data_IF_458595223590
#
_entry.id   IF_458595223590
#
_cell.length_a   1.000
_cell.length_b   1.000
_cell.length_c   1.000
_cell.angle_alpha   90.00
_cell.angle_beta   90.00
_cell.angle_gamma   90.00
#
_symmetry.space_group_name_H-M   'P 1'
#
loop_
_entity.id
_entity.type
_entity.pdbx_description
1 polymer ?
#
# COMPACT_ATOMS: atom_id res chain seq x y z
N UNK A 1 50.67 27.94 -3.43
CA UNK A 1 50.06 27.61 -2.21
C UNK A 1 48.38 28.09 -2.24
N UNK A 2 47.98 28.85 -2.32
CA UNK A 2 46.41 29.59 -2.62
C UNK A 2 45.59 28.65 -3.68
N UNK A 3 46.03 28.41 -4.88
CA UNK A 3 45.29 27.41 -5.71
C UNK A 3 44.78 26.63 -5.07
N UNK A 4 45.56 25.18 -4.17
CA UNK A 4 45.01 23.95 -3.81
C UNK A 4 44.02 24.16 -2.35
N UNK A 5 44.34 25.50 -1.35
CA UNK A 5 43.45 25.40 -0.74
C UNK A 5 42.20 25.81 -1.11
N UNK A 6 41.75 27.01 -2.04
CA UNK A 6 40.83 27.08 -2.60
C UNK A 6 39.86 26.10 -3.75
N UNK A 7 40.62 24.99 -4.30
CA UNK A 7 40.19 23.84 -4.42
C UNK A 7 39.29 23.08 -3.50
N UNK A 8 40.06 22.51 -2.52
CA UNK A 8 39.93 21.83 -1.52
C UNK A 8 38.68 22.56 -1.04
N UNK A 9 38.72 23.59 -0.41
CA UNK A 9 37.64 24.39 0.17
C UNK A 9 36.30 24.63 -0.89
N UNK A 10 36.29 24.99 -1.89
CA UNK A 10 35.42 24.59 -2.93
C UNK A 10 34.52 23.25 -3.28
N UNK A 11 35.15 22.35 -2.78
CA UNK A 11 35.10 20.95 -2.76
C UNK A 11 34.21 20.69 -1.81
N UNK A 12 34.90 20.96 -0.26
CA UNK A 12 34.20 20.84 0.63
C UNK A 12 32.97 21.44 1.18
N UNK A 13 32.92 22.83 0.41
CA UNK A 13 31.79 23.71 0.26
C UNK A 13 30.47 23.05 -0.51
N UNK A 14 31.08 22.49 -1.47
CA UNK A 14 29.88 21.71 -2.72
C UNK A 14 29.36 20.52 -1.60
N UNK A 15 30.34 19.83 -1.55
CA UNK A 15 30.43 18.33 -0.56
C UNK A 15 29.06 19.04 0.85
N UNK A 16 29.12 19.94 1.73
CA UNK A 16 28.45 20.23 2.81
C UNK A 16 27.07 20.47 2.01
N UNK A 17 26.98 21.55 1.27
CA UNK A 17 25.28 22.32 0.39
C UNK A 17 24.68 20.88 -0.28
N UNK A 18 25.45 19.78 -0.72
CA UNK A 18 24.91 18.91 -1.26
C UNK A 18 24.26 17.83 -0.08
N UNK A 19 24.98 17.89 1.11
CA UNK A 19 24.66 16.78 2.31
C UNK A 19 23.25 17.52 2.56
N UNK A 20 23.36 19.13 3.16
CA UNK A 20 22.28 20.01 3.27
C UNK A 20 21.05 19.79 2.63
N UNK A 21 21.18 19.55 1.20
CA UNK A 21 20.14 19.72 0.31
C UNK A 21 19.22 18.55 -0.38
N UNK A 22 20.39 17.33 -0.05
CA UNK A 22 19.87 15.53 -0.49
C UNK A 22 18.86 15.44 0.51
N UNK A 23 18.45 15.56 1.60
CA UNK A 23 17.49 15.40 2.35
C UNK A 23 15.73 15.60 1.91
N UNK A 24 15.61 17.06 1.26
CA UNK A 24 14.48 17.59 0.90
C UNK A 24 14.62 16.51 -0.57
N UNK A 25 15.49 16.25 -1.26
CA UNK A 25 15.61 15.75 -2.35
C UNK A 25 14.99 13.93 -2.14
N UNK A 26 15.62 13.66 -1.60
CA UNK A 26 15.65 12.05 -1.09
C UNK A 26 13.88 11.93 -0.29
N UNK A 27 13.63 13.01 0.48
CA UNK A 27 11.53 13.18 0.56
C UNK A 27 10.98 13.14 -0.55
N UNK A 28 11.23 13.60 -1.59
CA UNK A 28 10.24 14.09 -2.94
C UNK A 28 10.73 12.64 -3.56
N UNK A 29 11.63 11.86 -3.61
CA UNK A 29 12.05 10.94 -4.59
C UNK A 29 11.46 9.61 -3.75
N UNK A 30 11.24 9.47 -2.05
CA UNK A 30 10.57 8.45 -1.50
C UNK A 30 9.36 8.65 -1.21
N UNK A 31 8.59 9.96 -1.58
CA UNK A 31 7.41 10.31 -1.74
C UNK A 31 6.58 9.58 -3.27
N UNK A 32 7.93 9.59 -4.38
CA UNK A 32 7.03 8.80 -5.40
C UNK A 32 6.87 7.70 -5.55
N UNK A 33 8.08 6.90 -4.72
CA UNK A 33 7.80 5.66 -4.63
C UNK A 33 6.79 4.85 -3.77
N UNK A 34 5.90 5.85 -2.42
CA UNK A 34 4.75 5.52 -1.91
C UNK A 34 3.78 5.54 -2.94
N UNK A 35 3.65 6.65 -3.16
CA UNK A 35 2.29 6.59 -4.91
C UNK A 35 2.34 5.81 -5.66
N UNK A 36 3.59 5.80 -6.20
CA UNK A 36 4.04 4.37 -7.17
C UNK A 36 3.36 3.00 -6.88
N UNK A 37 3.80 2.73 -5.34
CA UNK A 37 3.32 1.56 -4.68
C UNK A 37 1.77 1.64 -4.98
N UNK A 38 1.42 2.79 -4.19
CA UNK A 38 -0.67 3.23 -3.80
C UNK A 38 -1.21 2.28 -5.44
N UNK A 39 -0.63 3.42 -6.88
CA UNK A 39 -1.04 2.95 -8.16
C UNK A 39 -0.81 1.71 -8.25
N UNK A 40 -0.09 1.00 -7.97
CA UNK A 40 0.36 -0.35 -8.21
C UNK A 40 -0.65 -1.32 -7.58
N UNK A 41 -1.15 -0.81 -6.26
CA UNK A 41 -2.32 -1.91 -5.43
C UNK A 41 -3.59 -1.31 -5.71
N UNK A 42 -3.70 -0.45 -6.13
CA UNK A 42 -5.27 -0.04 -6.48
C UNK A 42 -5.39 -0.63 -7.76
N UNK A 43 -4.62 -0.89 -8.74
CA UNK A 43 -4.64 -1.73 -9.54
C UNK A 43 -5.03 -3.19 -9.29
N UNK A 44 -4.09 -4.00 -8.03
CA UNK A 44 -4.05 -4.71 -7.62
C UNK A 44 -5.51 -5.74 -7.08
N UNK A 45 -6.65 -4.45 -6.62
CA UNK A 45 -8.05 -4.37 -6.08
C UNK A 45 -9.00 -3.86 -7.14
N UNK A 46 -8.88 -3.97 -8.52
CA UNK A 46 -9.22 -3.67 -9.48
C UNK A 46 -9.52 -5.35 -10.23
N UNK A 47 -10.83 -5.19 -11.06
CA UNK A 47 -11.41 -6.47 -11.38
C UNK A 47 -10.39 -7.21 -12.61
N UNK A 48 -9.75 -6.70 -13.20
CA UNK A 48 -8.59 -7.19 -14.12
C UNK A 48 -7.82 -6.59 -13.96
N UNK A 49 -6.90 -6.91 -13.03
CA UNK A 49 -5.35 -5.60 -12.76
C UNK A 49 -4.29 -6.03 -14.08
N UNK A 50 -3.87 -4.77 -14.17
CA UNK A 50 -2.86 -4.65 -15.51
C UNK A 50 -1.57 -5.50 -15.08
N UNK A 51 -1.31 -5.80 -13.87
CA UNK A 51 -0.04 -6.80 -13.41
C UNK A 51 -0.36 -8.18 -12.88
N UNK A 52 0.14 -9.44 -12.74
CA UNK A 52 -0.25 -10.34 -12.26
C UNK A 52 0.51 -10.12 -11.13
N UNK A 53 -0.22 -11.28 -9.94
CA UNK A 53 0.58 -11.30 -8.68
C UNK A 53 1.66 -11.16 -8.25
N UNK A 54 2.72 -11.89 -9.09
CA UNK A 54 4.16 -12.01 -9.08
C UNK A 54 4.66 -10.55 -9.60
N UNK A 55 4.52 -9.79 -10.66
CA UNK A 55 4.83 -8.73 -11.01
C UNK A 55 4.69 -8.01 -10.16
N UNK A 56 3.13 -7.72 -9.47
CA UNK A 56 3.04 -6.74 -8.09
C UNK A 56 4.39 -6.80 -6.97
N UNK A 57 4.51 -8.19 -6.77
CA UNK A 57 5.09 -8.81 -5.80
C UNK A 57 6.83 -8.51 -5.51
N UNK A 58 7.20 -8.20 -7.17
CA UNK A 58 8.54 -7.59 -7.74
C UNK A 58 8.18 -6.44 -7.17
N UNK A 59 7.56 -5.47 -8.15
CA UNK A 59 7.37 -3.89 -8.18
C UNK A 59 7.36 -3.85 -6.38
N UNK A 60 6.82 -4.48 -5.71
CA UNK A 60 6.81 -4.03 -4.03
C UNK A 60 8.32 -4.28 -3.43
N UNK A 61 9.41 -5.64 -4.11
CA UNK A 61 10.24 -5.76 -3.47
C UNK A 61 11.41 -4.89 -4.24
N UNK A 62 11.07 -4.71 -5.37
CA UNK A 62 11.82 -3.67 -5.88
C UNK A 62 11.58 -1.69 -4.86
N UNK A 63 10.49 -1.44 -4.90
CA UNK A 63 10.25 -0.31 -3.53
C UNK A 63 11.01 -0.49 -2.31
N UNK A 64 11.17 -1.51 -2.04
CA UNK A 64 11.64 -1.83 -0.36
C UNK A 64 13.26 -1.49 -1.16
N UNK A 65 13.87 -1.64 -1.80
CA UNK A 65 15.12 -2.09 -2.21
C UNK A 65 15.81 -0.62 -2.19
N UNK A 66 15.07 0.07 -3.24
CA UNK A 66 15.03 1.41 -3.35
C UNK A 66 15.10 2.62 -2.02
N UNK A 67 13.99 2.01 -1.09
CA UNK A 67 13.67 2.64 0.06
C UNK A 67 14.94 2.46 1.07
N UNK A 68 15.34 1.20 1.25
CA UNK A 68 15.95 0.66 2.46
C UNK A 68 17.29 1.92 2.36
N UNK A 69 17.73 2.29 1.44
CA UNK A 69 19.14 3.00 1.30
C UNK A 69 18.66 4.48 1.33
N UNK A 70 16.98 4.95 1.52
CA UNK A 70 17.14 6.41 2.18
C UNK A 70 17.62 7.03 3.32
N UNK A 71 17.46 7.94 3.16
CA UNK A 71 17.71 8.81 4.78
C UNK A 71 16.72 8.88 4.85
N UNK A 72 15.24 8.60 4.38
CA UNK A 72 13.85 8.43 4.94
C UNK A 72 13.53 7.93 6.01
N UNK A 73 13.90 8.31 7.02
CA UNK A 73 13.08 7.18 8.16
C UNK A 73 12.04 6.62 8.31
N UNK A 74 10.96 7.90 8.00
CA UNK A 74 9.43 7.34 7.92
C UNK A 74 9.16 7.34 6.91
N UNK A 75 9.46 7.02 5.55
CA UNK A 75 9.24 6.21 4.52
C UNK A 75 9.57 5.12 4.08
N UNK A 76 10.75 4.55 4.51
CA UNK A 76 11.28 3.39 5.01
C UNK A 76 10.44 2.68 6.67
N UNK A 77 10.27 3.25 7.08
CA UNK A 77 8.75 2.63 8.14
C UNK A 77 7.75 2.49 7.28
N UNK A 78 7.39 3.42 6.67
CA UNK A 78 5.89 2.88 6.19
C UNK A 78 5.51 1.73 5.49
N UNK A 79 7.06 1.77 4.36
CA UNK A 79 7.17 0.66 3.71
C UNK A 79 7.33 -1.08 4.01
N UNK A 80 8.10 -0.75 5.23
CA UNK A 80 8.07 -1.85 5.76
C UNK A 80 6.87 -1.97 6.68
N UNK A 81 6.36 -1.47 7.24
CA UNK A 81 4.69 -1.71 7.87
C UNK A 81 3.73 -1.86 6.50
N UNK A 82 3.83 -0.88 5.81
CA UNK A 82 2.50 -1.07 5.15
C UNK A 82 2.18 -2.03 3.65
N UNK A 83 3.85 -2.32 2.91
CA UNK A 83 4.39 -2.91 2.02
C UNK A 83 3.50 -4.25 2.18
N UNK A 84 4.02 -4.85 3.39
CA UNK A 84 3.64 -6.16 3.25
C UNK A 84 2.63 -6.06 3.80
N UNK A 85 1.13 -5.14 4.72
CA UNK A 85 -0.13 -5.29 4.23
C UNK A 85 -0.83 -5.37 3.07
N UNK A 86 -0.16 -4.32 2.33
CA UNK A 86 -0.23 -4.66 0.85
C UNK A 86 -0.53 -5.55 0.18
N UNK A 87 0.83 -6.13 0.49
CA UNK A 87 1.49 -7.78 -0.92
C UNK A 87 0.07 -9.13 -0.07
N UNK A 88 0.11 -8.70 1.49
CA UNK A 88 -1.29 -9.83 2.38
C UNK A 88 -2.69 -9.66 1.33
N UNK A 89 -2.90 -8.29 1.56
CA UNK A 89 -4.40 -7.95 0.47
C UNK A 89 -4.62 -8.55 -0.33
N UNK A 90 -3.16 -8.12 -1.19
CA UNK A 90 -3.05 -8.94 -3.00
C UNK A 90 -2.99 -9.84 -3.04
N UNK A 91 -2.31 -10.82 -2.24
CA UNK A 91 -2.24 -12.21 -2.56
C UNK A 91 -3.53 -12.76 -2.00
N UNK A 92 -4.71 -12.40 -0.88
CA UNK A 92 -6.08 -12.90 -0.98
C UNK A 92 -6.64 -12.66 -1.91
N UNK A 93 -6.66 -11.41 -2.65
CA UNK A 93 -7.61 -11.03 -3.69
C UNK A 93 -7.58 -11.76 -4.81
N UNK A 94 -5.85 -12.05 -5.08
CA UNK A 94 -5.26 -13.06 -6.10
C UNK A 94 -6.08 -14.35 -5.71
N UNK A 95 -5.95 -15.21 -4.50
CA UNK A 95 -6.95 -16.42 -4.23
C UNK A 95 -8.56 -16.35 -4.60
N UNK A 96 -8.80 -15.08 -4.26
CA UNK A 96 -10.22 -14.82 -4.51
C UNK A 96 -10.67 -14.85 -5.92
N UNK A 97 -10.09 -14.26 -6.95
CA UNK A 97 -9.86 -14.49 -8.33
C UNK A 97 -9.56 -15.61 -8.93
N UNK A 98 -8.72 -16.75 -8.34
CA UNK A 98 -8.56 -17.66 -8.55
C UNK A 98 -9.14 -18.87 -8.41
N UNK A 99 -10.95 -18.35 -7.09
CA UNK A 99 -11.44 -19.43 -7.08
C UNK A 99 -12.61 -19.49 -7.80
N UNK A 100 -12.74 -20.73 -7.94
CA UNK A 100 -13.77 -21.07 -8.92
C UNK A 100 -14.63 -22.23 -8.27
N UNK A 101 -15.93 -22.06 -8.57
CA UNK A 101 -16.89 -23.14 -8.13
C UNK A 101 -17.69 -23.33 -9.46
N UNK A 102 -18.61 -24.58 -9.28
CA UNK A 102 -19.59 -24.90 -10.38
C UNK A 102 -20.88 -24.52 -10.70
N UNK A 103 -20.72 -23.34 -9.24
CA UNK A 103 -22.25 -22.90 -9.01
C UNK A 103 -22.18 -21.85 -9.51
N UNK A 104 -23.20 -20.98 -10.09
CA UNK A 104 -22.77 -19.74 -11.06
C UNK A 104 -23.02 -18.39 -9.31
N UNK A 105 -23.96 -18.90 -8.69
CA UNK A 105 -24.48 -17.75 -7.60
C UNK A 105 -23.17 -17.60 -6.84
N UNK A 106 -22.21 -18.57 -6.14
CA UNK A 106 -21.26 -18.42 -5.40
C UNK A 106 -19.94 -17.65 -6.13
N UNK A 107 -20.10 -17.60 -7.53
CA UNK A 107 -19.21 -16.84 -8.15
C UNK A 107 -19.70 -15.52 -8.78
N UNK A 108 -20.74 -15.26 -8.43
CA UNK A 108 -21.56 -13.57 -8.40
C UNK A 108 -21.26 -13.00 -7.04
N UNK A 109 -20.91 -14.16 -6.08
CA UNK A 109 -20.65 -13.79 -4.72
C UNK A 109 -19.03 -13.01 -4.74
N UNK A 110 -18.16 -13.86 -5.02
CA UNK A 110 -17.13 -13.17 -5.02
C UNK A 110 -16.76 -11.98 -6.10
N UNK A 111 -17.53 -12.20 -7.60
CA UNK A 111 -17.51 -10.73 -8.12
C UNK A 111 -17.62 -9.55 -7.01
N UNK A 112 -19.02 -9.66 -6.41
CA UNK A 112 -19.23 -8.95 -5.55
C UNK A 112 -18.17 -8.06 -4.44
N UNK A 113 -17.26 -9.14 -3.94
CA UNK A 113 -16.55 -9.17 -3.05
C UNK A 113 -15.23 -7.87 -3.50
N UNK A 114 -14.67 -8.55 -4.80
CA UNK A 114 -14.15 -8.16 -5.56
C UNK A 114 -14.46 -6.57 -5.80
N UNK A 115 -15.51 -6.45 -6.12
CA UNK A 115 -16.11 -4.57 -6.75
C UNK A 115 -16.05 -4.05 -5.43
N UNK A 116 -16.37 -4.11 -3.86
CA UNK A 116 -16.29 -3.52 -3.01
C UNK A 116 -14.95 -3.20 -2.81
N UNK A 117 -13.81 -3.68 -3.20
CA UNK A 117 -12.88 -3.25 -2.71
C UNK A 117 -12.29 -1.69 -3.73
N UNK A 118 -13.10 -1.40 -5.04
CA UNK A 118 -13.23 -0.13 -5.28
C UNK A 118 -13.33 1.06 -4.21
N UNK A 119 -12.20 1.98 -4.54
CA UNK A 119 -12.17 3.01 -3.86
C UNK A 119 -11.96 3.13 -2.45
N UNK A 120 -11.43 1.32 -2.15
CA UNK A 120 -10.80 1.21 -0.52
C UNK A 120 -9.34 2.52 -0.17
N UNK A 121 -8.91 2.43 -1.37
CA UNK A 121 -7.59 3.22 -1.36
C UNK A 121 -7.63 3.77 -2.76
N UNK A 122 -6.83 5.29 -2.99
CA UNK A 122 -6.31 5.72 -4.12
C UNK A 122 -4.70 6.25 -3.80
N UNK A 123 -4.02 7.07 -4.63
CA UNK A 123 -2.63 7.21 -4.44
C UNK A 123 -2.33 8.25 -3.46
N UNK A 124 -3.41 8.94 -3.14
CA UNK A 124 -3.03 9.55 -1.37
C UNK A 124 -3.16 9.16 -0.73
N UNK A 125 -3.80 7.69 -0.08
CA UNK A 125 -3.66 6.75 0.58
C UNK A 125 -4.68 5.74 0.89
N UNK A 126 -5.18 5.45 1.98
CA UNK A 126 -6.68 4.33 2.30
C UNK A 126 -7.63 5.42 2.47
N UNK A 127 -8.89 5.05 1.92
CA UNK A 127 -10.03 6.10 1.91
C UNK A 127 -10.89 5.53 3.13
N UNK A 128 -10.83 5.86 4.39
CA UNK A 128 -10.99 5.51 5.76
C UNK A 128 -12.27 4.72 5.56
N UNK A 129 -13.59 6.32 5.54
CA UNK A 129 -15.28 5.86 4.97
C UNK A 129 -15.06 4.67 4.29
N UNK A 130 -14.85 4.61 2.54
CA UNK A 130 -14.88 3.32 1.71
C UNK A 130 -14.31 2.23 2.66
N UNK A 131 -12.92 1.74 3.43
CA UNK A 131 -12.35 0.84 3.92
C UNK A 131 -13.46 0.15 4.96
N UNK A 132 -14.04 1.33 5.79
CA UNK A 132 -14.67 0.90 7.04
C UNK A 132 -16.12 -0.03 5.93
N UNK A 133 -17.11 0.74 5.07
CA UNK A 133 -17.86 0.35 4.61
C UNK A 133 -17.87 -1.42 3.87
N UNK A 134 -16.44 -1.37 3.43
CA UNK A 134 -16.12 -2.29 2.72
C UNK A 134 -15.80 -3.29 3.71
N UNK A 135 -15.23 -3.01 4.88
CA UNK A 135 -14.61 -4.15 5.72
C UNK A 135 -16.44 -4.83 6.33
N UNK A 136 -17.31 -4.01 6.40
CA UNK A 136 -18.67 -4.32 7.20
C UNK A 136 -19.38 -5.27 6.39
N UNK A 137 -19.25 -4.54 4.62
CA UNK A 137 -19.91 -6.04 3.97
C UNK A 137 -19.35 -6.83 3.81
N UNK A 138 -18.34 -6.81 4.08
CA UNK A 138 -17.31 -8.38 3.86
C UNK A 138 -17.35 -9.14 4.94
N UNK A 139 -18.05 -8.61 5.84
CA UNK A 139 -18.43 -9.28 7.09
C UNK A 139 -19.22 -9.75 7.44
N UNK A 140 -20.31 -8.82 7.16
CA UNK A 140 -21.41 -9.72 6.79
C UNK A 140 -21.47 -10.81 5.55
N UNK A 141 -21.28 -10.59 4.42
CA UNK A 141 -21.80 -11.64 3.15
C UNK A 141 -20.88 -12.46 4.16
N UNK A 142 -19.18 -12.80 4.91
CA UNK A 142 -18.94 -14.19 5.08
C UNK A 142 -19.20 -14.30 6.51
N UNK A 143 -20.21 -13.76 7.14
CA UNK A 143 -20.96 -14.32 8.28
C UNK A 143 -22.46 -15.16 7.45
N UNK A 144 -23.19 -14.62 6.36
CA UNK A 144 -24.19 -15.23 5.46
C UNK A 144 -23.92 -16.60 4.85
N UNK A 145 -22.23 -16.67 4.82
CA UNK A 145 -22.28 -17.63 3.93
C UNK A 145 -21.44 -18.59 4.98
N UNK A 146 -20.85 -18.55 5.76
CA UNK A 146 -20.57 -19.35 6.95
C UNK A 146 -21.68 -20.28 7.67
N UNK A 147 -23.14 -19.91 7.33
CA UNK A 147 -24.70 -20.57 7.49
C UNK A 147 -24.92 -21.36 6.71
N UNK A 148 -24.15 -21.68 5.75
CA UNK A 148 -24.69 -22.07 4.20
C UNK A 148 -24.04 -23.54 4.46
N UNK A 149 -25.21 -24.25 4.29
CA UNK A 149 -24.64 -26.16 4.44
C UNK A 149 -24.23 -26.13 3.12
N UNK A 150 -23.90 -25.68 1.95
CA UNK A 150 -23.00 -25.91 1.21
C UNK A 150 -21.16 -26.10 1.50
N UNK A 151 -20.51 -26.91 0.90
CA UNK A 151 -19.16 -26.64 1.32
C UNK A 151 -18.45 -25.67 0.87
N UNK A 152 -18.79 -25.32 -1.07
CA UNK A 152 -17.66 -24.56 -1.53
C UNK A 152 -18.09 -23.15 -0.54
N UNK A 153 -19.53 -22.51 -0.15
CA UNK A 153 -19.75 -21.58 0.42
C UNK A 153 -18.99 -21.15 1.48
N UNK A 154 -18.80 -21.93 2.37
CA UNK A 154 -17.89 -22.37 3.86
C UNK A 154 -16.40 -21.82 2.78
N UNK A 155 -15.83 -22.30 2.11
CA UNK A 155 -14.38 -22.26 1.67
C UNK A 155 -14.44 -20.88 0.96
N UNK A 156 -15.51 -19.87 0.29
CA UNK A 156 -15.47 -18.88 -0.25
C UNK A 156 -15.60 -17.60 1.35
N UNK A 157 -16.27 -18.08 2.64
CA UNK A 157 -16.03 -17.44 3.31
C UNK A 157 -15.14 -17.52 4.31
N UNK A 158 -14.18 -18.15 4.35
CA UNK A 158 -12.51 -18.39 4.45
C UNK A 158 -11.67 -17.52 3.70
N UNK A 159 -11.79 -17.53 2.39
CA UNK A 159 -11.20 -16.12 1.67
C UNK A 159 -11.62 -15.01 1.75
N UNK A 160 -12.94 -14.79 2.26
CA UNK A 160 -13.74 -13.79 2.10
C UNK A 160 -13.15 -13.17 3.94
N UNK A 161 -13.40 -13.78 5.32
CA UNK A 161 -12.65 -13.54 6.31
C UNK A 161 -11.06 -13.61 5.98
N UNK A 162 -10.21 -14.04 5.48
CA UNK A 162 -8.98 -13.54 5.06
C UNK A 162 -8.59 -12.04 4.51
N UNK A 163 -9.68 -11.92 3.74
CA UNK A 163 -9.74 -10.57 2.74
C UNK A 163 -9.99 -9.64 4.07
N UNK A 164 -11.34 -9.85 4.50
CA UNK A 164 -11.42 -8.79 5.99
C UNK A 164 -10.70 -8.68 6.69
N UNK A 165 -9.69 -9.57 7.60
CA UNK A 165 -8.43 -9.28 8.25
C UNK A 165 -7.06 -8.96 7.75
N UNK A 166 -7.50 -8.93 6.50
CA UNK A 166 -5.83 -8.33 5.50
C UNK A 166 -6.38 -7.04 5.63
N UNK A 167 -7.20 -6.62 5.24
CA UNK A 167 -7.91 -5.45 4.58
C UNK A 167 -8.15 -3.91 5.78
N UNK A 168 -8.89 -4.84 7.16
CA UNK A 168 -8.72 -3.99 8.42
C UNK A 168 -7.25 -3.44 9.65
N UNK A 169 -6.91 -4.33 8.69
CA UNK A 169 -4.79 -3.70 9.05
C UNK A 169 -4.79 -2.02 8.42
N UNK A 170 -5.44 -2.03 7.30
CA UNK A 170 -5.32 -0.31 6.73
C UNK A 170 -5.75 0.63 7.72
N UNK A 171 -6.67 0.21 8.65
CA UNK A 171 -7.45 1.25 9.41
C UNK A 171 -6.51 2.08 10.05
N UNK A 172 -5.45 1.46 10.78
CA UNK A 172 -4.65 2.14 11.23
C UNK A 172 -3.61 2.79 10.46
N UNK A 173 -3.87 2.56 9.43
CA UNK A 173 -3.16 3.97 7.58
C UNK A 173 -2.96 4.95 8.29
N UNK A 174 -1.84 6.01 8.32
CA UNK A 174 -1.94 7.49 8.31
C UNK A 174 -2.75 7.87 7.36
N UNK A 175 -3.65 8.85 7.72
CA UNK A 175 -4.33 9.51 7.13
C UNK A 175 -4.07 10.13 5.81
N UNK A 176 -5.44 10.47 4.91
CA UNK A 176 -4.56 11.02 3.40
C UNK A 176 -3.90 12.43 3.49
N UNK A 177 -2.59 12.42 2.83
CA UNK A 177 -2.10 13.48 3.08
C UNK A 177 -0.73 13.28 3.93
N UNK A 178 -0.88 12.63 5.36
CA UNK A 178 0.27 12.62 6.69
C UNK A 178 1.55 12.30 6.24
N UNK A 179 2.07 12.02 5.19
CA UNK A 179 3.33 11.51 5.01
C UNK A 179 4.02 12.32 4.71
N UNK A 180 3.53 13.75 4.67
CA UNK A 180 4.43 15.53 4.64
C UNK A 180 5.20 15.76 6.11
N UNK A 181 6.27 15.83 5.55
CA UNK A 181 6.98 15.87 7.04
C UNK A 181 7.06 17.91 6.91
N UNK A 182 6.03 18.32 7.24
CA UNK A 182 5.82 19.76 7.63
C UNK A 182 5.49 20.25 8.79
N UNK A 183 4.91 19.66 9.35
CA UNK A 183 4.56 19.96 11.19
C UNK A 183 5.37 20.12 11.83
N UNK A 184 6.69 20.73 11.77
CA UNK A 184 7.67 21.44 12.92
C UNK A 184 8.26 22.64 12.27
N UNK A 185 7.29 23.55 11.56
CA UNK A 185 7.85 25.22 12.22
C UNK A 185 6.47 25.92 12.31
N UNK A 186 5.98 25.74 13.11
CA UNK A 186 5.41 27.21 14.16
C UNK A 186 5.45 27.20 15.23
N UNK A 187 6.62 28.14 15.47
CA UNK A 187 6.74 28.99 17.05
C UNK A 187 5.53 29.18 17.82
N UNK A 188 5.43 28.41 18.71
CA UNK A 188 4.41 29.34 19.51
C UNK A 188 4.84 30.60 19.82
N UNK A 189 4.20 31.42 19.70
CA UNK A 189 4.10 32.95 20.25
C UNK A 189 3.94 32.77 21.86
#
# INVERSE_FOLDING_TARGET
LNDNTAKIVGVAISWLAFAILRPGSDAVKSRRHIRALRRDFVDQLSRHPSHNESEFESLTYHHVSQLSNSQDALARRWLLRWGVVLLNCSHVVWQLRAWESRSDPLSRVRDICISLLRDVMSERGVQQRPLAVTLQELQRICDTLAHHHQPAAHELAAIIWRLHCSLSQLEQAPAQGTLSPGYLMTPQA
#
